data_IF_924331571563
#
_entry.id   IF_924331571563
#
_cell.length_a   1.000
_cell.length_b   1.000
_cell.length_c   1.000
_cell.angle_alpha   90.00
_cell.angle_beta   90.00
_cell.angle_gamma   90.00
#
_symmetry.space_group_name_H-M   'P 1'
#
loop_
_entity.id
_entity.type
_entity.pdbx_description
1 polymer ?
#
# COMPACT_ATOMS: atom_id res chain seq x y z
N UNK A 1 -10.34 41.02 -17.97
CA UNK A 1 -10.89 39.75 -17.13
C UNK A 1 -10.07 38.77 -17.84
N UNK A 2 -9.89 38.44 -19.36
CA UNK A 2 -9.28 36.94 -19.33
C UNK A 2 -8.01 36.47 -18.82
N UNK A 3 -7.32 37.36 -18.25
CA UNK A 3 -6.31 36.63 -17.50
C UNK A 3 -6.14 35.76 -16.21
N UNK A 4 -7.87 36.23 -15.54
CA UNK A 4 -7.86 35.54 -13.93
C UNK A 4 -8.97 34.04 -14.63
N UNK A 5 -9.11 33.80 -15.81
CA UNK A 5 -9.58 32.40 -15.81
C UNK A 5 -8.24 31.57 -16.42
N UNK A 6 -7.26 32.02 -16.98
CA UNK A 6 -6.10 31.25 -17.39
C UNK A 6 -5.37 30.59 -15.88
N UNK A 7 -4.94 31.46 -14.63
CA UNK A 7 -4.82 31.18 -13.57
C UNK A 7 -5.41 30.10 -12.83
N UNK A 8 -6.63 30.41 -12.77
CA UNK A 8 -7.75 28.95 -11.48
C UNK A 8 -7.34 27.74 -12.60
N UNK A 9 -7.16 27.41 -13.96
CA UNK A 9 -7.07 26.43 -14.50
C UNK A 9 -5.45 25.67 -13.90
N UNK A 10 -4.88 26.53 -14.05
CA UNK A 10 -3.34 25.87 -14.34
C UNK A 10 -2.94 25.24 -12.13
N UNK A 11 -3.70 26.00 -11.49
CA UNK A 11 -3.92 25.76 -9.89
C UNK A 11 -4.70 24.45 -9.78
N UNK A 12 -5.82 24.19 -10.58
CA UNK A 12 -6.04 23.31 -10.35
C UNK A 12 -5.91 21.76 -10.70
N UNK A 13 -4.95 21.91 -12.20
CA UNK A 13 -4.05 20.52 -12.86
C UNK A 13 -3.60 20.46 -12.20
N UNK A 14 -2.67 21.46 -11.33
CA UNK A 14 -1.60 20.91 -10.48
C UNK A 14 -2.01 20.25 -9.42
N UNK A 15 -3.11 20.39 -8.51
CA UNK A 15 -3.68 19.91 -7.55
C UNK A 15 -4.01 18.45 -7.98
N UNK A 16 -4.36 18.44 -8.72
CA UNK A 16 -4.74 16.99 -9.76
C UNK A 16 -3.73 15.98 -9.75
N UNK A 17 -2.41 16.62 -9.92
CA UNK A 17 -1.21 15.77 -10.27
C UNK A 17 -0.98 15.36 -9.12
N UNK A 18 -0.73 16.18 -7.89
CA UNK A 18 -0.23 15.83 -6.98
C UNK A 18 -1.17 14.63 -6.17
N UNK A 19 -2.00 14.87 -5.93
CA UNK A 19 -3.20 13.74 -5.79
C UNK A 19 -3.12 12.38 -6.50
N UNK A 20 -3.12 12.46 -8.12
CA UNK A 20 -2.63 11.09 -8.22
C UNK A 20 -1.26 10.43 -7.86
N UNK A 21 -0.45 11.32 -7.84
CA UNK A 21 0.92 10.69 -7.18
C UNK A 21 0.45 9.96 -5.52
N UNK A 22 0.03 10.91 -5.02
CA UNK A 22 -0.51 9.49 -3.85
C UNK A 22 -0.93 8.80 -3.80
N UNK A 23 -2.09 8.69 -4.61
CA UNK A 23 -3.13 7.99 -4.59
C UNK A 23 -2.06 6.41 -5.44
N UNK A 24 -1.33 6.31 -6.15
CA UNK A 24 -0.16 5.68 -6.78
C UNK A 24 1.04 5.62 -5.36
N UNK A 25 0.76 5.89 -4.40
CA UNK A 25 2.27 5.90 -3.10
C UNK A 25 1.27 5.01 -2.78
N UNK A 26 -0.08 5.18 -2.64
CA UNK A 26 -0.73 4.66 -1.39
C UNK A 26 -0.76 3.24 -2.23
N UNK A 27 -1.33 2.81 -3.15
CA UNK A 27 -1.79 1.41 -3.63
C UNK A 27 -0.28 0.63 -4.04
N UNK A 28 0.93 1.64 -4.11
CA UNK A 28 2.32 0.77 -4.05
C UNK A 28 2.30 -0.07 -2.92
N UNK A 29 2.48 1.11 -1.63
CA UNK A 29 2.29 0.43 -0.22
C UNK A 29 1.38 -0.51 0.04
N UNK A 30 0.30 -0.63 -0.08
CA UNK A 30 -0.81 -1.53 0.40
C UNK A 30 0.12 -2.73 -1.02
N UNK A 31 0.26 -2.89 -1.84
CA UNK A 31 0.53 -4.04 -2.73
C UNK A 31 1.60 -4.59 -2.14
N UNK A 32 2.74 -3.83 -1.88
CA UNK A 32 4.28 -4.10 -1.04
C UNK A 32 3.83 -4.82 -0.06
N UNK A 33 3.25 -4.08 0.90
CA UNK A 33 2.51 -4.80 2.26
C UNK A 33 2.36 -6.19 2.03
N UNK A 34 0.90 -6.40 0.99
CA UNK A 34 0.15 -8.03 1.25
C UNK A 34 1.32 -8.50 0.22
N UNK A 35 2.46 -8.34 -0.71
CA UNK A 35 2.99 -9.66 -1.16
C UNK A 35 4.05 -9.93 0.16
N UNK A 36 4.64 -8.82 0.82
CA UNK A 36 5.21 -8.85 1.85
C UNK A 36 4.85 -10.21 2.76
N UNK A 37 3.61 -9.83 3.38
CA UNK A 37 2.66 -10.73 3.60
C UNK A 37 2.55 -12.44 3.12
N UNK A 38 2.31 -12.89 2.13
CA UNK A 38 2.38 -13.78 0.91
C UNK A 38 3.51 -14.94 1.34
N UNK A 39 4.42 -13.52 0.96
CA UNK A 39 6.03 -14.14 1.10
C UNK A 39 6.54 -14.79 2.32
N UNK A 40 6.08 -14.12 4.00
CA UNK A 40 5.92 -14.68 4.93
C UNK A 40 5.01 -15.69 5.26
N UNK A 41 3.96 -15.88 4.79
CA UNK A 41 3.39 -17.16 4.64
C UNK A 41 3.68 -18.08 3.88
N UNK A 42 4.60 -18.06 2.82
CA UNK A 42 5.18 -19.03 2.43
C UNK A 42 5.88 -19.69 2.79
N UNK A 43 6.83 -18.66 3.68
CA UNK A 43 8.24 -19.14 4.58
C UNK A 43 7.95 -19.65 4.95
N UNK A 44 6.92 -19.69 6.14
CA UNK A 44 6.60 -20.34 7.25
C UNK A 44 6.78 -22.06 7.44
N UNK A 45 6.11 -22.17 6.26
CA UNK A 45 6.31 -23.72 6.06
C UNK A 45 7.76 -24.31 5.89
N UNK A 46 8.69 -23.50 5.66
CA UNK A 46 10.23 -24.01 5.78
C UNK A 46 11.53 -23.43 6.80
N UNK A 47 10.90 -22.59 7.77
CA UNK A 47 11.48 -22.20 8.98
C UNK A 47 11.95 -23.37 9.61
N UNK A 48 11.41 -24.93 9.72
CA UNK A 48 12.45 -25.78 10.33
C UNK A 48 13.11 -26.78 9.67
N UNK A 49 13.33 -26.14 8.56
CA UNK A 49 14.19 -26.69 7.33
C UNK A 49 15.81 -25.70 7.00
N UNK A 50 15.19 -24.71 7.71
CA UNK A 50 16.55 -23.53 7.16
C UNK A 50 16.94 -22.96 8.64
N UNK A 51 16.78 -23.25 9.93
CA UNK A 51 17.14 -22.89 11.32
C UNK A 51 16.88 -21.31 11.18
N UNK A 52 17.78 -20.82 11.71
CA UNK A 52 18.47 -19.21 12.25
C UNK A 52 17.84 -18.38 11.14
N UNK A 53 18.29 -18.55 9.57
CA UNK A 53 18.49 -18.11 8.78
C UNK A 53 17.10 -17.81 8.19
N UNK A 54 16.20 -18.88 8.59
CA UNK A 54 14.50 -19.16 8.33
C UNK A 54 13.66 -18.46 8.85
N UNK A 55 14.00 -18.43 9.91
CA UNK A 55 13.55 -17.00 10.82
C UNK A 55 13.66 -15.74 10.85
N UNK A 56 14.96 -15.50 10.66
CA UNK A 56 15.79 -14.12 10.29
C UNK A 56 14.90 -13.55 9.22
N UNK A 57 14.52 -14.43 7.80
CA UNK A 57 13.68 -14.17 6.73
C UNK A 57 12.41 -13.80 7.15
N UNK A 58 11.94 -14.22 7.72
CA UNK A 58 10.33 -14.19 7.87
C UNK A 58 10.04 -13.35 8.98
N UNK A 59 10.95 -12.78 10.09
CA UNK A 59 10.53 -11.34 10.67
C UNK A 59 10.97 -10.08 10.15
N UNK A 60 11.96 -9.88 9.22
CA UNK A 60 12.13 -9.41 8.10
C UNK A 60 10.81 -8.80 7.07
N UNK A 61 10.80 -9.97 6.49
CA UNK A 61 9.20 -10.29 5.65
C UNK A 61 7.79 -9.04 6.27
N UNK A 62 7.84 -10.09 7.75
CA UNK A 62 6.66 -9.63 8.87
C UNK A 62 6.68 -7.83 8.81
N UNK A 63 8.01 -7.59 9.19
CA UNK A 63 8.03 -6.08 9.50
C UNK A 63 8.03 -5.65 8.64
N UNK A 64 8.49 -5.57 7.09
CA UNK A 64 8.21 -4.62 6.26
C UNK A 64 6.26 -4.90 5.78
N UNK A 65 6.10 -5.69 5.54
CA UNK A 65 4.21 -5.98 5.20
C UNK A 65 4.01 -5.23 7.18
N UNK A 66 4.05 -5.03 7.42
CA UNK A 66 3.82 -4.30 8.65
C UNK A 66 3.84 -3.38 8.60
N UNK A 67 5.17 -2.33 8.40
CA UNK A 67 5.54 -0.98 8.16
C UNK A 67 5.33 -0.44 6.74
N UNK A 68 4.80 -1.02 5.66
CA UNK A 68 3.89 -0.40 4.52
C UNK A 68 2.12 -0.55 4.56
N UNK A 69 1.95 -1.57 5.51
CA UNK A 69 0.79 -1.67 5.71
C UNK A 69 0.59 0.22 6.84
N UNK A 70 0.85 0.00 7.72
CA UNK A 70 1.11 1.34 8.47
C UNK A 70 1.80 2.31 7.66
N UNK A 71 1.97 2.73 6.74
CA UNK A 71 2.77 3.62 5.73
C UNK A 71 1.39 4.18 4.65
N UNK A 72 0.53 2.85 4.35
CA UNK A 72 -0.68 3.13 3.79
C UNK A 72 -1.79 3.50 4.43
N UNK A 73 -1.74 3.05 5.71
CA UNK A 73 -2.79 4.01 6.50
C UNK A 73 -2.87 5.26 6.90
N UNK A 74 -1.85 5.73 7.43
CA UNK A 74 -0.94 6.85 7.44
C UNK A 74 -1.05 8.32 6.32
N UNK A 75 -0.78 7.37 5.34
CA UNK A 75 -0.87 8.07 3.91
C UNK A 75 -2.30 8.55 3.61
N UNK A 76 -2.92 7.29 3.66
CA UNK A 76 -4.52 7.29 3.46
C UNK A 76 -5.03 8.30 4.17
N UNK A 77 -4.88 8.03 5.73
CA UNK A 77 -5.66 9.19 6.69
C UNK A 77 -5.00 10.96 6.25
N UNK A 78 -4.07 10.66 6.56
CA UNK A 78 -3.56 12.53 5.69
C UNK A 78 -4.76 12.79 4.05
N UNK A 79 -4.01 11.97 3.36
CA UNK A 79 -5.09 11.78 2.07
C UNK A 79 -6.99 12.45 2.08
N UNK A 80 -7.11 11.80 3.41
CA UNK A 80 -8.78 11.90 3.44
C UNK A 80 -8.89 12.74 3.60
N UNK A 81 -8.48 13.15 5.01
CA UNK A 81 -8.51 14.27 6.43
C UNK A 81 -7.96 15.58 6.16
N UNK A 82 -7.04 15.80 4.86
CA UNK A 82 -6.65 17.15 4.80
C UNK A 82 -6.71 17.40 3.42
N UNK A 83 -7.46 19.10 3.33
CA UNK A 83 -7.93 19.64 2.30
C UNK A 83 -6.74 20.07 1.29
N UNK A 84 -5.32 20.66 2.23
CA UNK A 84 -4.69 21.35 1.92
C UNK A 84 -3.65 20.86 1.09
N UNK A 85 -3.52 20.97 -0.43
CA UNK A 85 -1.99 20.96 -1.34
C UNK A 85 -0.88 20.75 -0.96
N UNK A 86 -0.54 21.91 0.34
CA UNK A 86 0.47 21.91 0.87
C UNK A 86 1.32 21.06 2.16
N UNK A 87 -0.19 20.63 2.65
CA UNK A 87 0.43 19.61 4.05
C UNK A 87 0.57 18.23 2.89
N UNK A 88 0.00 17.83 1.88
CA UNK A 88 -0.06 16.84 0.82
C UNK A 88 1.22 16.51 0.18
N UNK A 89 1.65 17.55 -0.04
CA UNK A 89 2.90 17.61 -0.94
C UNK A 89 4.21 17.59 0.33
N UNK A 90 3.98 18.16 1.28
CA UNK A 90 4.97 17.92 2.45
C UNK A 90 5.29 16.17 2.93
N UNK A 91 3.79 16.26 3.31
CA UNK A 91 3.29 15.18 3.75
C UNK A 91 4.08 13.55 2.78
N UNK A 92 3.83 13.74 1.50
CA UNK A 92 4.12 12.85 0.11
C UNK A 92 5.68 12.69 0.65
N UNK A 93 6.55 13.82 0.65
CA UNK A 93 7.81 14.17 0.75
C UNK A 93 8.43 13.01 1.71
N UNK A 94 7.85 13.15 2.69
CA UNK A 94 8.42 12.71 4.50
C UNK A 94 8.02 11.07 4.13
N UNK A 95 6.75 10.81 3.94
CA UNK A 95 6.26 9.35 3.69
C UNK A 95 7.25 8.56 2.52
N UNK A 96 7.47 9.27 1.09
CA UNK A 96 7.96 8.83 0.28
C UNK A 96 9.93 8.30 0.66
N UNK A 97 10.08 9.26 1.49
CA UNK A 97 11.61 9.18 2.21
C UNK A 97 11.44 8.13 3.37
N UNK A 98 10.79 7.96 4.22
CA UNK A 98 10.39 7.10 4.97
C UNK A 98 10.47 6.03 4.47
N UNK A 99 10.50 5.71 3.34
CA UNK A 99 9.70 4.35 2.67
C UNK A 99 10.73 3.41 1.98
N UNK A 100 11.29 4.68 1.57
CA UNK A 100 12.79 4.65 0.53
C UNK A 100 14.00 4.32 1.46
N UNK A 101 14.31 4.59 2.48
CA UNK A 101 15.68 4.51 3.84
C UNK A 101 15.38 3.10 4.58
N UNK A 102 13.90 3.07 5.24
CA UNK A 102 13.40 1.66 5.14
C UNK A 102 13.77 0.46 3.99
N UNK A 103 13.14 0.86 2.97
CA UNK A 103 13.66 -0.27 1.78
C UNK A 103 15.17 -0.37 1.37
N UNK A 104 15.52 0.52 1.77
CA UNK A 104 17.48 0.57 1.67
C UNK A 104 18.17 0.01 3.07
N UNK A 105 17.30 0.06 4.20
CA UNK A 105 17.66 -0.77 5.35
C UNK A 105 17.31 -2.32 4.84
N UNK A 106 16.29 -2.64 4.81
CA UNK A 106 15.62 -3.80 4.57
C UNK A 106 16.73 -4.38 3.25
N UNK A 107 17.07 -4.12 2.34
CA UNK A 107 17.79 -4.41 1.28
C UNK A 107 18.90 -5.00 1.82
N UNK A 108 19.80 -3.85 2.32
CA UNK A 108 21.38 -4.37 3.57
C UNK A 108 20.66 -5.26 4.32
N UNK A 109 20.05 -5.23 5.10
CA UNK A 109 19.99 -6.51 5.78
C UNK A 109 19.78 -7.84 5.63
N UNK A 110 18.85 -7.93 4.24
CA UNK A 110 18.96 -9.16 3.77
C UNK A 110 20.16 -9.70 2.78
N UNK A 111 20.92 -8.27 2.52
CA UNK A 111 22.14 -8.54 2.14
C UNK A 111 23.28 -9.30 2.50
N UNK A 112 22.81 -8.77 3.95
CA UNK A 112 24.18 -9.00 5.27
C UNK A 112 23.59 -10.85 5.35
N UNK A 113 22.38 -10.69 5.87
CA UNK A 113 21.78 -12.11 6.35
C UNK A 113 22.45 -13.39 5.30
N UNK A 114 22.59 -13.00 4.11
CA UNK A 114 23.02 -13.93 3.07
C UNK A 114 24.40 -13.80 3.21
N UNK A 115 24.82 -12.70 3.71
CA UNK A 115 26.35 -13.45 3.69
C UNK A 115 26.96 -13.84 5.25
N UNK A 116 26.21 -13.98 6.55
CA UNK A 116 26.81 -13.83 7.08
C UNK A 116 26.33 -15.62 8.12
N UNK A 117 25.68 -15.85 7.56
CA UNK A 117 25.07 -17.17 7.89
C UNK A 117 24.05 -18.17 7.06
N UNK A 118 24.48 -17.68 5.99
CA UNK A 118 23.45 -18.67 4.96
C UNK A 118 23.47 -19.90 4.81
N UNK A 119 23.32 -21.14 4.91
CA UNK A 119 23.97 -22.52 4.93
C UNK A 119 23.37 -22.45 3.74
N UNK A 120 24.17 -23.22 2.49
CA UNK A 120 24.02 -23.41 1.00
C UNK A 120 23.23 -24.07 0.95
N UNK A 121 22.96 -25.12 1.74
CA UNK A 121 21.46 -26.45 1.61
C UNK A 121 20.20 -26.13 1.92
N UNK A 122 20.23 -24.33 2.26
CA UNK A 122 19.35 -23.87 2.11
C UNK A 122 18.37 -23.15 0.59
N UNK A 123 19.66 -23.04 -0.05
CA UNK A 123 19.66 -22.51 -1.24
C UNK A 123 19.00 -24.02 -2.27
N UNK A 124 18.08 -24.70 -2.08
CA UNK A 124 17.91 -25.84 -3.07
C UNK A 124 17.02 -25.21 -4.39
N UNK A 125 16.84 -25.39 -5.79
CA UNK A 125 16.92 -24.67 -6.77
C UNK A 125 15.14 -24.41 -6.68
N UNK A 126 14.87 -24.76 -5.64
CA UNK A 126 13.29 -23.87 -5.40
C UNK A 126 13.05 -23.20 -4.39
N UNK A 127 14.05 -22.90 -3.84
CA UNK A 127 14.08 -21.80 -3.09
C UNK A 127 15.06 -20.62 -3.59
N UNK A 128 15.69 -20.59 -4.44
CA UNK A 128 16.05 -20.02 -4.86
C UNK A 128 15.64 -18.97 -5.89
N UNK A 129 14.48 -19.16 -6.57
CA UNK A 129 13.30 -18.67 -6.96
C UNK A 129 12.86 -17.61 -6.51
N UNK A 130 12.28 -18.19 -4.63
CA UNK A 130 11.82 -16.89 -3.96
C UNK A 130 12.51 -16.21 -3.08
N UNK A 131 13.88 -16.50 -3.26
CA UNK A 131 15.01 -15.51 -3.09
C UNK A 131 14.85 -14.37 -3.80
N UNK A 132 14.92 -14.92 -5.07
CA UNK A 132 14.95 -13.84 -5.88
C UNK A 132 14.08 -12.79 -6.50
N UNK A 133 12.51 -13.72 -5.98
CA UNK A 133 11.26 -12.63 -6.33
C UNK A 133 11.25 -11.59 -5.23
N UNK A 134 11.61 -11.50 -3.87
CA UNK A 134 12.04 -10.90 -2.79
C UNK A 134 13.01 -10.00 -2.97
N UNK A 135 14.01 -9.97 -3.83
CA UNK A 135 15.08 -9.29 -4.50
C UNK A 135 14.42 -8.11 -5.67
N UNK A 136 13.93 -8.90 -5.97
CA UNK A 136 12.96 -8.51 -7.10
C UNK A 136 12.25 -7.54 -6.82
N UNK A 137 11.26 -7.73 -6.05
CA UNK A 137 10.12 -7.05 -4.91
C UNK A 137 10.44 -6.18 -4.41
N UNK A 138 12.10 -5.80 -3.75
CA UNK A 138 12.24 -5.18 -2.84
C UNK A 138 13.31 -4.03 -3.87
N UNK A 139 13.75 -4.94 -4.72
CA UNK A 139 14.22 -3.47 -5.99
C UNK A 139 13.34 -3.01 -6.92
N UNK A 140 12.10 -3.63 -7.15
CA UNK A 140 11.52 -2.71 -7.66
C UNK A 140 10.87 -1.87 -7.35
N UNK A 141 10.65 -1.58 -5.50
CA UNK A 141 10.03 -1.12 -4.90
C UNK A 141 10.99 0.29 -4.65
N UNK A 142 11.86 -0.22 -4.23
CA UNK A 142 13.27 0.61 -4.31
C UNK A 142 13.25 1.77 -5.56
N UNK A 143 12.66 1.21 -6.74
CA UNK A 143 13.12 1.50 -7.92
C UNK A 143 11.78 2.71 -8.00
N UNK A 144 10.60 2.52 -7.70
CA UNK A 144 9.52 2.98 -7.66
C UNK A 144 9.60 4.50 -6.82
N UNK A 145 10.30 4.05 -5.04
CA UNK A 145 10.47 5.16 -4.26
C UNK A 145 11.26 6.06 -5.06
N UNK A 146 12.09 5.92 -5.41
CA UNK A 146 12.83 6.64 -5.84
C UNK A 146 12.65 7.60 -7.19
N UNK A 147 11.82 7.50 -7.82
CA UNK A 147 10.66 7.66 -8.76
C UNK A 147 9.74 8.38 -8.65
N UNK A 148 9.07 8.07 -7.72
CA UNK A 148 8.04 9.19 -6.56
C UNK A 148 9.01 9.88 -5.96
N UNK A 149 9.88 10.12 -5.18
CA UNK A 149 10.69 11.33 -4.76
C UNK A 149 11.27 12.12 -5.58
N UNK A 150 12.01 11.38 -6.67
CA UNK A 150 12.48 12.66 -7.38
C UNK A 150 11.12 13.59 -8.19
N UNK A 151 9.93 12.96 -8.58
CA UNK A 151 9.11 13.50 -9.31
C UNK A 151 8.71 14.56 -8.12
N UNK A 152 8.62 14.03 -6.76
CA UNK A 152 7.95 15.01 -6.13
C UNK A 152 9.05 16.15 -5.28
N UNK A 153 10.16 16.12 -5.33
CA UNK A 153 11.22 16.78 -5.62
C UNK A 153 10.97 17.82 -6.41
N UNK A 154 11.29 17.58 -7.98
CA UNK A 154 11.00 18.15 -9.23
C UNK A 154 10.00 19.09 -9.17
N UNK A 155 8.36 18.52 -8.53
CA UNK A 155 7.69 19.35 -8.34
C UNK A 155 7.54 20.62 -7.50
N UNK A 156 8.16 19.85 -6.36
CA UNK A 156 8.56 21.45 -5.23
C UNK A 156 9.40 22.36 -5.82
N UNK A 157 10.19 21.78 -6.74
CA UNK A 157 11.70 22.82 -7.32
C UNK A 157 10.11 24.04 -8.25
N UNK A 158 9.94 23.45 -8.88
CA UNK A 158 8.70 23.76 -10.39
C UNK A 158 7.70 24.58 -9.76
N UNK A 159 7.45 24.59 -8.39
CA UNK A 159 6.43 24.97 -7.44
C UNK A 159 7.12 26.46 -6.66
N UNK A 160 8.45 26.42 -6.25
CA UNK A 160 9.39 27.42 -5.77
C UNK A 160 9.64 28.15 -7.11
N UNK A 161 9.99 27.91 -7.88
CA UNK A 161 10.48 29.04 -9.35
C UNK A 161 9.33 29.32 -9.47
N UNK A 162 7.82 28.90 -9.70
CA UNK A 162 6.50 29.94 -9.27
C UNK A 162 6.32 30.96 -8.67
N UNK A 163 6.41 30.76 -7.30
CA UNK A 163 6.25 31.46 -5.96
C UNK A 163 7.13 32.81 -5.94
N UNK A 164 8.54 32.59 -7.06
CA UNK A 164 9.39 33.39 -6.37
C UNK A 164 9.05 34.73 -6.97
N UNK A 165 9.02 35.60 -5.81
CA UNK A 165 8.35 37.01 -6.00
C UNK A 165 8.91 37.29 -6.97
N UNK A 166 7.47 37.59 -7.76
CA UNK A 166 7.95 39.09 -9.21
C UNK A 166 7.90 40.13 -8.48
N UNK A 167 9.27 40.85 -8.39
CA UNK A 167 8.97 42.05 -7.89
C UNK A 167 7.57 42.84 -8.03
N UNK A 168 6.98 43.34 -7.51
CA UNK A 168 6.07 44.19 -7.14
C UNK A 168 6.32 45.08 -8.13
N UNK A 169 5.99 45.20 -9.50
CA UNK A 169 6.10 47.03 -9.70
C UNK A 169 5.58 47.59 -8.94
N UNK A 170 6.25 48.92 -9.34
CA UNK A 170 5.60 49.97 -7.82
C UNK A 170 4.26 50.20 -8.32
N UNK A 171 3.55 50.45 -9.07
CA UNK A 171 2.28 50.12 -9.44
C UNK A 171 1.52 49.10 -8.48
N UNK A 172 1.43 48.13 -8.77
CA UNK A 172 1.30 47.05 -8.18
C UNK A 172 0.84 46.65 -6.51
N UNK A 173 2.26 47.27 -6.40
CA UNK A 173 2.40 47.81 -4.49
C UNK A 173 1.34 48.60 -4.42
N UNK A 174 1.60 49.95 -4.83
CA UNK A 174 0.08 50.68 -4.30
C UNK A 174 -1.42 51.01 -4.57
N UNK A 175 -1.38 49.90 -5.23
CA UNK A 175 -3.02 49.39 -5.65
C UNK A 175 -3.41 48.43 -4.70
N UNK A 176 -2.36 47.20 -4.18
CA UNK A 176 -2.41 46.21 -3.12
C UNK A 176 -2.80 46.72 -2.16
N UNK A 177 -2.01 48.00 -1.34
CA UNK A 177 -2.47 48.51 -0.13
C UNK A 177 -3.59 48.98 0.19
N UNK A 178 -4.19 49.65 -1.12
CA UNK A 178 -5.45 50.13 -1.15
C UNK A 178 -6.83 49.63 -0.98
N UNK A 179 -6.61 48.46 -1.85
CA UNK A 179 -7.63 47.09 -1.75
C UNK A 179 -7.56 46.73 0.09
N UNK A 180 -6.33 46.16 0.16
CA UNK A 180 -6.36 45.00 2.24
C UNK A 180 -7.05 46.03 2.62
N UNK A 181 -7.01 47.11 2.92
CA UNK A 181 -7.82 48.30 4.14
C UNK A 181 -9.14 48.04 3.80
N UNK A 182 -9.95 48.14 2.84
CA UNK A 182 -11.41 47.85 2.24
C UNK A 182 -11.40 46.38 2.94
N UNK A 183 -10.50 45.66 2.54
CA UNK A 183 -10.96 43.72 2.58
C UNK A 183 -11.25 43.52 4.22
N UNK A 184 -10.46 44.22 5.19
CA UNK A 184 -10.27 44.07 6.53
C UNK A 184 -11.68 44.28 7.26
N UNK A 185 -11.50 44.94 6.29
CA UNK A 185 -13.38 46.40 7.24
C UNK A 185 -14.16 45.02 7.03
N UNK A 186 -14.73 44.11 5.94
CA UNK A 186 -15.80 43.02 5.66
C UNK A 186 -15.13 41.61 6.18
N UNK A 187 -14.36 41.48 6.22
CA UNK A 187 -14.10 40.13 7.15
C UNK A 187 -14.10 40.08 8.69
N UNK A 188 -14.03 41.43 9.33
CA UNK A 188 -14.99 41.25 10.52
C UNK A 188 -16.38 41.13 10.53
N UNK A 189 -17.07 41.30 9.48
CA UNK A 189 -18.82 41.38 9.22
C UNK A 189 -18.66 39.66 9.02
N UNK A 190 -18.42 39.18 8.80
CA UNK A 190 -18.19 37.39 8.48
C UNK A 190 -18.03 36.54 9.33
N UNK A 191 -17.10 37.20 10.46
CA UNK A 191 -16.64 36.36 10.97
C UNK A 191 -18.13 35.50 12.55
N UNK A 192 -18.70 36.41 12.13
CA UNK A 192 -20.03 36.13 13.05
C UNK A 192 -20.99 34.79 13.04
N UNK A 193 -20.87 34.25 11.60
CA UNK A 193 -21.90 33.02 11.66
C UNK A 193 -21.29 31.87 11.99
N UNK A 194 -21.11 31.66 12.77
CA UNK A 194 -20.89 30.06 13.60
C UNK A 194 -21.63 28.87 12.95
N UNK A 195 -21.37 28.32 12.08
CA UNK A 195 -22.47 27.25 11.40
C UNK A 195 -21.17 25.98 11.43
N UNK A 196 -21.36 24.74 12.20
CA UNK A 196 -19.99 24.12 12.23
C UNK A 196 -19.69 23.16 10.64
N UNK A 197 -18.32 23.94 10.65
CA UNK A 197 -17.81 23.48 9.02
C UNK A 197 -17.63 22.12 8.53
N UNK A 198 -17.66 21.07 9.69
CA UNK A 198 -17.13 19.76 9.72
C UNK A 198 -18.44 19.09 8.86
N UNK A 199 -20.29 19.54 9.00
CA UNK A 199 -20.44 18.78 7.91
C UNK A 199 -20.81 19.12 6.28
N UNK A 200 -20.73 20.55 6.00
CA UNK A 200 -20.04 20.84 4.91
C UNK A 200 -18.68 20.14 4.15
N UNK A 201 -17.77 19.95 5.19
CA UNK A 201 -16.65 19.04 4.48
C UNK A 201 -17.26 17.74 4.57
N UNK A 202 -17.79 17.10 5.06
CA UNK A 202 -18.47 15.70 4.80
C UNK A 202 -19.41 15.38 4.17
N UNK A 203 -20.21 16.68 3.40
CA UNK A 203 -21.16 16.20 2.47
C UNK A 203 -20.17 16.06 1.00
N UNK A 204 -18.94 17.36 1.37
CA UNK A 204 -18.46 17.33 0.07
C UNK A 204 -17.72 16.49 -0.35
N UNK A 205 -17.38 15.86 0.34
CA UNK A 205 -16.39 14.62 0.68
C UNK A 205 -17.14 13.73 -0.24
N UNK A 206 -18.83 13.07 0.82
CA UNK A 206 -19.32 12.59 -0.20
C UNK A 206 -19.94 12.60 -1.50
N UNK A 207 -19.57 13.78 -2.23
CA UNK A 207 -20.24 14.79 -3.39
C UNK A 207 -18.98 14.34 -4.22
N UNK A 208 -17.64 13.77 -4.10
CA UNK A 208 -16.81 13.65 -4.60
C UNK A 208 -17.14 12.48 -5.96
N UNK A 209 -16.94 12.70 -7.13
CA UNK A 209 -17.66 11.90 -8.36
C UNK A 209 -17.60 10.48 -7.91
N UNK A 210 -17.67 9.66 -7.31
CA UNK A 210 -18.08 8.25 -7.04
C UNK A 210 -17.90 7.33 -8.33
N UNK A 211 -18.32 8.13 -9.35
CA UNK A 211 -18.21 7.97 -10.44
C UNK A 211 -16.87 7.28 -11.41
N UNK A 212 -15.84 7.95 -10.93
CA UNK A 212 -14.66 7.94 -11.42
C UNK A 212 -13.64 7.06 -10.60
N UNK A 213 -13.76 7.36 -9.19
CA UNK A 213 -12.56 6.49 -8.11
C UNK A 213 -13.54 5.36 -7.73
N UNK A 214 -14.53 4.89 -8.02
CA UNK A 214 -14.89 3.76 -7.90
C UNK A 214 -14.37 2.32 -8.90
N UNK A 215 -14.64 2.94 -10.05
CA UNK A 215 -14.55 1.96 -11.13
C UNK A 215 -12.92 2.00 -11.61
N UNK A 216 -12.35 2.91 -10.90
CA UNK A 216 -10.54 2.48 -10.84
C UNK A 216 -10.16 1.94 -9.92
N UNK A 217 -10.79 1.97 -9.01
CA UNK A 217 -10.80 0.97 -8.17
C UNK A 217 -11.03 -0.75 -7.85
N UNK A 218 -12.23 -0.85 -8.85
CA UNK A 218 -12.80 -1.88 -8.90
C UNK A 218 -11.85 -2.84 -10.01
N UNK A 219 -11.63 -1.95 -10.89
CA UNK A 219 -11.01 -2.33 -12.48
C UNK A 219 -9.10 -2.65 -11.94
N UNK A 220 -8.50 -1.92 -10.92
CA UNK A 220 -7.28 -2.33 -9.97
C UNK A 220 -7.53 -3.51 -9.69
N UNK A 221 -8.68 -3.72 -8.38
CA UNK A 221 -8.73 -5.01 -7.98
C UNK A 221 -9.16 -6.30 -9.02
N UNK A 222 -9.45 -5.57 -10.02
CA UNK A 222 -10.18 -6.73 -10.95
C UNK A 222 -8.43 -7.52 -11.65
N UNK A 223 -7.89 -6.23 -12.04
CA UNK A 223 -6.86 -6.57 -12.41
C UNK A 223 -5.67 -7.34 -11.94
N UNK A 224 -5.64 -7.18 -10.65
CA UNK A 224 -4.88 -7.62 -9.62
C UNK A 224 -5.10 -9.16 -9.61
N UNK A 225 -6.16 -8.92 -9.15
CA UNK A 225 -6.76 -10.64 -9.27
C UNK A 225 -6.35 -11.53 -10.17
N UNK A 226 -6.69 -10.54 -11.47
CA UNK A 226 -6.25 -11.36 -12.97
C UNK A 226 -4.96 -11.93 -13.01
N UNK A 227 -3.72 -10.80 -12.64
CA UNK A 227 -2.62 -10.91 -12.63
C UNK A 227 -1.61 -12.13 -11.22
N UNK A 228 -2.29 -11.57 -9.89
CA UNK A 228 -2.26 -12.69 -9.16
C UNK A 228 -2.50 -14.10 -9.31
N UNK A 229 -3.75 -14.40 -10.05
CA UNK A 229 -3.72 -16.03 -10.21
C UNK A 229 -3.31 -16.49 -11.26
N UNK A 230 -3.31 -15.36 -12.63
CA UNK A 230 -1.94 -15.57 -13.95
C UNK A 230 -0.57 -15.80 -13.33
N UNK A 231 0.04 -15.15 -12.04
CA UNK A 231 1.40 -15.20 -11.68
C UNK A 231 1.61 -17.05 -10.95
N UNK A 232 0.18 -16.85 -9.82
CA UNK A 232 0.63 -18.03 -9.40
C UNK A 232 0.57 -19.84 -9.99
N UNK A 233 -0.61 -19.62 -11.23
CA UNK A 233 -0.68 -20.69 -12.55
C UNK A 233 0.66 -21.02 -12.98
N UNK A 234 1.19 -19.40 -13.61
CA UNK A 234 2.76 -19.73 -13.93
C UNK A 234 3.48 -20.64 -13.17
N UNK A 235 3.68 -19.71 -12.31
CA UNK A 235 5.00 -20.14 -10.77
C UNK A 235 4.41 -21.49 -10.33
N UNK A 236 3.13 -21.93 -9.92
CA UNK A 236 3.26 -23.13 -9.36
C UNK A 236 2.82 -24.39 -10.13
N UNK A 237 2.37 -23.60 -11.31
CA UNK A 237 1.95 -24.79 -12.60
C UNK A 237 0.72 -25.10 -12.34
N UNK A 238 -0.21 -25.75 -12.71
CA UNK A 238 -1.45 -25.72 -13.63
C UNK A 238 -2.15 -26.72 -12.25
N UNK A 239 -1.28 -27.58 -11.64
CA UNK A 239 -2.04 -28.72 -10.49
C UNK A 239 -1.86 -27.74 -8.84
N UNK A 240 -1.57 -26.96 -9.03
CA UNK A 240 -1.08 -26.26 -7.87
C UNK A 240 -2.85 -26.64 -6.57
N UNK A 241 -2.95 -26.79 -5.44
CA UNK A 241 -4.09 -26.59 -4.71
C UNK A 241 -4.58 -25.63 -4.26
N UNK A 242 -3.92 -24.17 -4.05
CA UNK A 242 -4.55 -22.88 -4.00
C UNK A 242 -5.30 -22.43 -5.13
N UNK A 243 -5.40 -23.49 -6.31
CA UNK A 243 -6.95 -23.20 -7.20
C UNK A 243 -7.91 -24.11 -6.54
N UNK A 244 -8.58 -23.64 -5.41
CA UNK A 244 -9.48 -24.24 -4.39
C UNK A 244 -11.05 -24.44 -6.02
N UNK A 245 -11.00 -24.26 -6.78
CA UNK A 245 -11.90 -24.09 -7.75
C UNK A 245 -11.34 -25.81 -8.58
N UNK A 246 -10.50 -26.05 -9.21
CA UNK A 246 -9.58 -27.21 -10.06
C UNK A 246 -9.64 -28.26 -9.10
N UNK A 247 -9.85 -28.12 -7.40
CA UNK A 247 -9.66 -29.23 -6.48
C UNK A 247 -11.35 -29.99 -7.14
N UNK A 248 -12.13 -28.77 -6.86
CA UNK A 248 -13.49 -28.87 -6.87
C UNK A 248 -14.25 -29.81 -7.89
N UNK A 249 -13.53 -29.46 -9.34
CA UNK A 249 -13.66 -29.87 -10.09
C UNK A 249 -13.44 -31.49 -10.41
N UNK A 250 -12.29 -31.52 -10.25
CA UNK A 250 -11.36 -32.91 -9.85
C UNK A 250 -12.21 -33.64 -9.14
N UNK A 251 -12.82 -33.40 -8.17
CA UNK A 251 -13.67 -34.09 -7.16
C UNK A 251 -14.33 -34.19 -7.76
N UNK A 252 -15.35 -33.54 -8.09
CA UNK A 252 -16.74 -33.88 -8.82
C UNK A 252 -16.74 -34.72 -10.06
N UNK A 253 -15.31 -34.51 -10.57
CA UNK A 253 -15.66 -35.38 -11.77
C UNK A 253 -15.15 -36.97 -11.74
N UNK A 254 -14.55 -37.25 -10.13
CA UNK A 254 -13.59 -38.82 -9.80
C UNK A 254 -12.59 -38.71 -10.35
N UNK A 255 -12.03 -37.83 -10.64
CA UNK A 255 -10.53 -37.65 -11.20
C UNK A 255 -9.54 -37.60 -9.72
N UNK A 256 -9.75 -37.15 -8.55
CA UNK A 256 -8.92 -37.00 -7.95
C UNK A 256 -8.24 -38.38 -7.16
N UNK A 257 -7.28 -38.07 -6.93
CA UNK A 257 -5.80 -39.27 -6.35
C UNK A 257 -6.16 -40.05 -5.26
N UNK A 258 -6.56 -40.98 -4.80
CA UNK A 258 -7.05 -41.53 -3.94
C UNK A 258 -6.31 -41.32 -2.42
N UNK A 259 -5.13 -41.00 -2.56
CA UNK A 259 -4.23 -40.40 -1.64
C UNK A 259 -4.53 -38.98 -1.05
N UNK A 260 -4.84 -38.15 -1.89
CA UNK A 260 -5.33 -36.87 -1.61
C UNK A 260 -6.42 -36.90 -1.23
N UNK A 261 -7.51 -37.54 -1.71
CA UNK A 261 -8.91 -37.63 -0.77
C UNK A 261 -8.70 -38.39 0.53
N UNK A 262 -7.69 -39.59 0.67
CA UNK A 262 -7.21 -39.30 2.60
C UNK A 262 -6.65 -38.28 3.07
N UNK A 263 -6.02 -37.46 2.67
CA UNK A 263 -5.38 -36.49 3.37
C UNK A 263 -6.56 -35.45 3.19
N UNK A 264 -7.63 -35.01 2.55
CA UNK A 264 -8.83 -34.52 3.06
C UNK A 264 -9.42 -35.03 4.29
N UNK A 265 -9.98 -36.42 3.86
CA UNK A 265 -10.40 -37.39 5.64
C UNK A 265 -9.67 -36.46 6.65
N UNK A 266 -8.69 -37.12 6.70
CA UNK A 266 -8.11 -37.24 7.68
C UNK A 266 -7.87 -35.65 8.25
N UNK A 267 -8.01 -34.70 7.42
CA UNK A 267 -7.83 -33.09 8.15
C UNK A 267 -9.15 -32.62 8.59
N UNK A 268 -10.11 -33.11 7.74
CA UNK A 268 -11.59 -32.63 7.81
C UNK A 268 -11.52 -33.51 9.56
N UNK A 269 -11.62 -34.60 9.89
CA UNK A 269 -11.47 -35.54 10.93
C UNK A 269 -10.85 -35.07 12.41
N UNK A 270 -10.09 -34.36 11.91
CA UNK A 270 -9.10 -33.54 12.85
C UNK A 270 -9.33 -32.43 13.05
N UNK A 271 -9.92 -31.80 12.31
CA UNK A 271 -10.35 -30.69 12.52
C UNK A 271 -11.97 -30.67 13.26
N UNK A 272 -12.78 -31.88 12.86
CA UNK A 272 -13.78 -32.28 13.52
C UNK A 272 -13.69 -32.37 15.14
N UNK A 273 -12.68 -33.36 14.73
CA UNK A 273 -12.40 -34.10 16.35
C UNK A 273 -11.90 -32.30 17.46
N UNK A 274 -11.05 -31.72 16.82
CA UNK A 274 -10.61 -30.13 17.45
C UNK A 274 -11.66 -29.34 17.64
N UNK A 275 -12.54 -28.97 17.33
CA UNK A 275 -13.23 -28.07 17.23
C UNK A 275 -15.13 -27.89 17.42
N UNK A 276 -15.31 -29.05 16.66
CA UNK A 276 -16.72 -29.93 17.26
C UNK A 276 -17.11 -30.96 18.65
N UNK A 277 -16.14 -31.62 18.44
CA UNK A 277 -16.37 -32.43 19.70
C UNK A 277 -15.88 -31.67 20.49
N UNK A 278 -17.23 -31.84 21.74
CA UNK A 278 -17.24 -31.13 22.75
C UNK A 278 -16.53 -31.92 23.88
N UNK A 279 -15.48 -30.69 24.35
CA UNK A 279 -14.49 -31.33 25.86
C UNK A 279 -15.23 -31.72 27.05
N UNK A 280 -16.52 -32.35 26.81
CA UNK A 280 -17.82 -32.45 27.81
C UNK A 280 -17.41 -33.62 28.26
N UNK A 281 -16.33 -34.71 28.73
CA UNK A 281 -16.64 -35.28 29.41
C UNK A 281 -15.18 -34.52 30.23
N UNK A 282 -15.34 -34.44 31.54
CA UNK A 282 -14.77 -34.13 32.36
C UNK A 282 -13.91 -35.61 33.13
N UNK A 283 -12.82 -36.12 33.40
CA UNK A 283 -11.98 -37.44 33.31
C UNK A 283 -12.50 -37.60 34.92
N UNK A 284 -14.00 -38.53 34.83
CA UNK A 284 -13.92 -39.59 35.83
C UNK A 284 -12.84 -39.37 37.28
N UNK A 285 -13.07 -38.99 37.89
CA UNK A 285 -11.97 -38.85 39.18
C UNK A 285 -12.83 -39.82 39.90
N UNK A 286 -12.03 -41.35 39.65
CA UNK A 286 -12.66 -42.12 40.38
C UNK A 286 -12.51 -41.85 41.83
N UNK A 287 -13.63 -42.24 42.42
CA UNK A 287 -13.93 -42.19 44.20
C UNK A 287 -13.90 -43.45 44.19
#
# INVERSE_FOLDING_TARGET
>A
MIGMSTRKKTTEEAASRVRLIYIVFIFNSIITSVAFVFYSLNWFSHINNCGSSGTSITYIAVTAAFFYGVIAILAGSVFFFTSTTSVHSKALIAFTVMTFLFTLTMLITMLISLTADFEPSCLSDGNRIEFFYVWLVTGATLLINSLLLLSAILWRNARNKREAPQLPTYESALAFTRSTVMEERERIKLNITGTSSWKLRLQQILRLPATRTIPAIVTSTLLYLIIYNGAVRLWKGEGHPINRFIWRIQKNNGSLNGELLRKEKLVLDYHKSRFYDARDTPPELGY
#
